data_IF_779055354262
#
_entry.id   IF_779055354262
#
_cell.length_a   1.000
_cell.length_b   1.000
_cell.length_c   1.000
_cell.angle_alpha   90.00
_cell.angle_beta   90.00
_cell.angle_gamma   90.00
#
_symmetry.space_group_name_H-M   'P 1'
#
loop_
_entity.id
_entity.type
_entity.pdbx_description
1 polymer ?
#
# COMPACT_ATOMS: atom_id res chain seq x y z
N UNK A 1 7.55 -19.52 4.24
CA UNK A 1 8.82 -20.16 4.07
C UNK A 1 9.76 -20.48 5.15
N UNK A 2 9.00 -22.32 5.60
CA UNK A 2 10.63 -22.63 6.82
C UNK A 2 10.60 -24.16 6.65
N UNK A 3 10.45 -24.48 5.12
CA UNK A 3 10.74 -25.80 4.91
C UNK A 3 11.28 -26.75 3.96
N UNK A 4 12.17 -25.36 3.66
CA UNK A 4 13.29 -25.68 2.41
C UNK A 4 14.78 -25.61 2.10
N UNK A 5 14.91 -24.57 3.56
CA UNK A 5 16.42 -23.84 3.68
C UNK A 5 17.08 -24.87 4.50
N UNK A 6 16.87 -25.43 5.00
CA UNK A 6 17.63 -26.55 6.19
C UNK A 6 18.87 -27.34 5.55
N UNK A 7 18.70 -27.58 4.36
CA UNK A 7 19.86 -28.67 3.89
C UNK A 7 20.97 -27.59 2.51
N UNK A 8 20.47 -26.57 2.82
CA UNK A 8 21.43 -25.39 1.93
C UNK A 8 22.82 -25.13 2.39
N UNK A 9 23.96 -25.06 2.35
CA UNK A 9 24.97 -24.95 2.68
C UNK A 9 25.28 -23.19 3.19
N UNK A 10 25.73 -22.75 3.84
CA UNK A 10 25.50 -21.35 4.28
C UNK A 10 26.46 -20.42 3.80
N UNK A 11 27.60 -20.75 2.58
CA UNK A 11 28.15 -20.35 1.84
C UNK A 11 27.01 -19.89 0.46
N UNK A 12 25.98 -20.49 0.06
CA UNK A 12 25.18 -20.48 -0.72
C UNK A 12 24.13 -19.58 -0.65
N UNK A 13 23.70 -19.39 1.15
CA UNK A 13 22.64 -18.20 1.61
C UNK A 13 23.42 -17.11 1.59
N UNK A 14 24.08 -16.59 1.61
CA UNK A 14 24.50 -15.34 1.48
C UNK A 14 24.52 -14.58 -0.15
N UNK A 15 24.52 -15.32 -1.21
CA UNK A 15 24.54 -15.24 -2.36
C UNK A 15 22.98 -15.63 -3.07
N UNK A 16 21.86 -15.74 -2.64
CA UNK A 16 21.10 -15.44 -3.03
C UNK A 16 20.19 -13.95 -3.99
N UNK A 17 20.66 -13.66 -5.25
CA UNK A 17 20.09 -12.64 -5.55
C UNK A 17 18.54 -13.06 -5.56
N UNK A 18 17.48 -12.05 -5.44
CA UNK A 18 16.15 -12.50 -5.39
C UNK A 18 15.69 -12.48 -6.93
N UNK A 19 16.29 -11.33 -7.82
CA UNK A 19 15.74 -10.85 -8.67
C UNK A 19 16.51 -11.84 -9.89
N UNK A 20 17.55 -13.17 -9.70
CA UNK A 20 18.04 -13.95 -10.08
C UNK A 20 17.07 -15.65 -10.57
N UNK A 21 16.26 -15.33 -9.35
CA UNK A 21 15.42 -16.85 -9.89
C UNK A 21 14.43 -16.73 -10.78
N UNK A 22 14.43 -17.71 -11.14
CA UNK A 22 13.65 -17.95 -12.39
C UNK A 22 12.57 -17.70 -12.26
N UNK A 23 11.58 -17.15 -13.19
CA UNK A 23 10.00 -16.72 -13.21
C UNK A 23 9.33 -18.36 -12.99
N UNK A 24 9.43 -19.39 -14.21
CA UNK A 24 8.85 -20.65 -13.76
C UNK A 24 9.29 -21.42 -11.77
N UNK A 25 10.00 -21.32 -11.19
CA UNK A 25 10.27 -21.36 -9.96
C UNK A 25 9.36 -20.50 -8.99
N UNK A 26 9.74 -18.89 -9.49
CA UNK A 26 8.92 -18.44 -8.49
C UNK A 26 7.14 -18.75 -8.40
N UNK A 27 6.84 -18.93 -10.02
CA UNK A 27 5.30 -19.66 -10.07
C UNK A 27 4.82 -20.59 -9.41
N UNK A 28 5.89 -21.99 -9.21
CA UNK A 28 5.96 -22.64 -8.82
C UNK A 28 6.11 -22.93 -6.99
N UNK A 29 6.51 -21.86 -6.57
CA UNK A 29 6.69 -21.63 -5.12
C UNK A 29 5.26 -21.08 -4.57
N UNK A 30 4.64 -20.21 -5.57
CA UNK A 30 4.01 -19.46 -5.06
C UNK A 30 2.25 -20.71 -5.15
N UNK A 31 2.40 -21.32 -6.24
CA UNK A 31 1.42 -22.28 -6.27
C UNK A 31 1.22 -23.27 -5.21
N UNK A 32 2.09 -23.40 -4.76
CA UNK A 32 2.59 -24.88 -3.49
C UNK A 32 2.39 -23.67 -2.59
N UNK A 33 2.48 -22.42 -2.88
CA UNK A 33 2.07 -21.96 -1.19
C UNK A 33 0.12 -21.52 -1.07
N UNK A 34 0.23 -21.21 -2.32
CA UNK A 34 -1.07 -21.12 -2.33
C UNK A 34 -2.29 -22.09 -2.10
N UNK A 35 -2.21 -23.41 -2.81
CA UNK A 35 -2.50 -24.60 -2.44
C UNK A 35 -2.65 -24.73 -0.95
N UNK A 36 -1.24 -25.12 -0.47
CA UNK A 36 -1.77 -25.28 1.36
C UNK A 36 -2.34 -24.64 2.01
N UNK A 37 -2.39 -23.06 1.42
CA UNK A 37 -3.07 -22.31 2.01
C UNK A 37 -4.46 -22.11 2.31
N UNK A 38 -4.96 -22.93 1.23
CA UNK A 38 -6.43 -22.93 0.67
C UNK A 38 -6.78 -23.83 1.32
N UNK A 39 -6.09 -24.90 1.34
CA UNK A 39 -6.37 -26.22 2.19
C UNK A 39 -6.42 -26.81 3.36
N UNK A 40 -5.59 -25.56 4.47
CA UNK A 40 -5.84 -24.78 5.88
C UNK A 40 -7.19 -24.31 5.81
N UNK A 41 -7.29 -23.07 4.95
CA UNK A 41 -8.98 -22.08 5.06
C UNK A 41 -9.95 -22.96 4.95
N UNK A 42 -9.73 -23.96 3.89
CA UNK A 42 -11.26 -25.14 3.77
C UNK A 42 -11.06 -26.32 4.68
N UNK A 43 -10.03 -26.15 5.73
CA UNK A 43 -10.00 -27.07 6.94
C UNK A 43 -10.59 -26.30 7.89
N UNK A 44 -10.32 -25.06 8.16
CA UNK A 44 -10.35 -24.60 9.32
C UNK A 44 -12.02 -24.27 9.03
N UNK A 45 -12.85 -23.84 7.91
CA UNK A 45 -13.84 -23.57 7.62
C UNK A 45 -14.82 -24.35 7.92
N UNK A 46 -14.89 -26.26 7.58
CA UNK A 46 -15.19 -27.46 7.98
C UNK A 46 -14.83 -27.31 9.42
N UNK A 47 -14.29 -27.19 9.75
CA UNK A 47 -14.61 -27.12 11.54
C UNK A 47 -15.44 -26.22 12.21
N UNK A 48 -15.68 -25.18 11.63
CA UNK A 48 -16.59 -24.21 11.66
C UNK A 48 -18.00 -23.93 11.30
N UNK A 49 -17.97 -25.41 10.83
CA UNK A 49 -19.33 -25.54 10.12
C UNK A 49 -19.89 -24.85 9.05
N UNK A 50 -18.85 -24.66 8.12
CA UNK A 50 -19.39 -23.65 7.36
C UNK A 50 -18.83 -24.26 6.01
N UNK A 51 -18.97 -25.27 5.63
CA UNK A 51 -18.07 -26.14 4.57
C UNK A 51 -18.26 -25.21 2.74
N UNK A 52 -16.70 -25.22 2.55
CA UNK A 52 -16.77 -24.81 0.98
C UNK A 52 -16.89 -25.52 0.39
N UNK A 53 -17.74 -25.33 -0.93
CA UNK A 53 -17.34 -25.69 -1.96
C UNK A 53 -15.97 -26.89 -2.22
N UNK A 54 -16.28 -28.39 -2.69
CA UNK A 54 -14.87 -29.38 -3.21
C UNK A 54 -13.55 -28.56 -3.84
N UNK A 55 -14.07 -27.63 -4.88
CA UNK A 55 -13.29 -26.97 -5.92
C UNK A 55 -13.51 -25.72 -5.53
N UNK A 56 -13.38 -25.04 -4.37
CA UNK A 56 -13.87 -23.27 -4.28
C UNK A 56 -12.80 -22.46 -4.89
N UNK A 57 -11.47 -23.37 -4.94
CA UNK A 57 -10.26 -22.55 -5.73
C UNK A 57 -9.60 -23.19 -6.31
N UNK A 58 -10.67 -23.68 -7.58
CA UNK A 58 -10.27 -24.26 -9.25
C UNK A 58 -9.03 -23.91 -9.45
N UNK A 59 -8.91 -24.89 -10.16
CA UNK A 59 -7.61 -25.08 -11.40
C UNK A 59 -7.31 -23.98 -11.79
N UNK A 60 -8.21 -22.99 -12.65
CA UNK A 60 -8.15 -21.91 -13.49
C UNK A 60 -8.02 -21.05 -12.41
N UNK A 61 -8.93 -20.50 -11.25
CA UNK A 61 -8.53 -19.40 -10.40
C UNK A 61 -7.16 -19.68 -10.16
N UNK A 62 -6.62 -20.62 -9.65
CA UNK A 62 -4.90 -21.07 -9.08
C UNK A 62 -3.82 -20.43 -10.26
N UNK A 63 -4.07 -20.56 -11.64
CA UNK A 63 -3.49 -20.52 -12.73
C UNK A 63 -3.38 -18.58 -12.99
N UNK A 64 -4.37 -18.26 -12.31
CA UNK A 64 -5.04 -16.89 -12.49
C UNK A 64 -4.00 -15.84 -11.10
N UNK A 65 -4.00 -16.54 -10.29
CA UNK A 65 -3.98 -16.06 -8.81
C UNK A 65 -2.06 -15.82 -8.91
N UNK A 66 -1.92 -17.38 -9.51
CA UNK A 66 -0.38 -17.51 -9.48
C UNK A 66 0.62 -16.32 -10.65
N UNK A 67 -0.22 -16.01 -11.87
CA UNK A 67 -0.14 -15.00 -12.36
C UNK A 67 -0.25 -13.67 -11.54
N UNK A 68 -0.89 -13.44 -10.84
CA UNK A 68 -1.28 -11.94 -10.46
C UNK A 68 -0.38 -11.98 -9.27
N UNK A 69 0.48 -12.70 -8.41
CA UNK A 69 1.43 -12.62 -8.00
C UNK A 69 2.74 -12.71 -7.88
N UNK A 70 2.77 -13.20 -9.26
CA UNK A 70 4.33 -13.10 -9.94
C UNK A 70 4.86 -11.40 -10.28
N UNK A 71 5.46 -10.71 -9.57
CA UNK A 71 6.94 -11.61 -9.03
C UNK A 71 6.65 -11.79 -7.57
N UNK A 72 5.56 -10.72 -6.73
CA UNK A 72 5.57 -10.49 -5.35
C UNK A 72 4.96 -11.62 -4.12
N UNK A 73 5.75 -12.81 -4.24
CA UNK A 73 4.78 -13.54 -3.12
C UNK A 73 4.09 -13.53 -2.06
N UNK A 74 4.18 -11.98 -1.78
CA UNK A 74 4.01 -11.25 -0.55
C UNK A 74 2.31 -10.84 -1.19
N UNK A 75 2.20 -10.94 -2.36
CA UNK A 75 0.74 -10.82 -2.63
C UNK A 75 -0.05 -12.09 -2.76
N UNK A 76 0.32 -13.28 -2.65
CA UNK A 76 -0.02 -14.81 -2.65
C UNK A 76 -1.00 -14.33 -0.83
N UNK A 77 0.24 -14.13 -0.14
CA UNK A 77 -0.06 -14.16 1.37
C UNK A 77 -0.77 -13.10 1.52
N UNK A 78 -1.14 -12.01 1.06
CA UNK A 78 -2.11 -11.24 1.73
C UNK A 78 -3.43 -11.37 1.27
N UNK A 79 -3.55 -11.89 -0.34
CA UNK A 79 -4.61 -12.91 -0.85
C UNK A 79 -5.32 -13.68 0.49
N UNK A 80 -4.20 -14.59 0.60
CA UNK A 80 -4.52 -15.24 1.79
C UNK A 80 -5.54 -15.27 3.35
N UNK A 81 -4.91 -13.92 3.67
CA UNK A 81 -5.15 -13.07 4.69
C UNK A 81 -6.75 -12.79 4.50
N UNK A 82 -6.80 -12.51 2.73
CA UNK A 82 -8.30 -11.39 2.63
C UNK A 82 -9.05 -12.20 3.16
N UNK A 83 -9.01 -13.85 2.23
CA UNK A 83 -10.06 -14.82 1.82
C UNK A 83 -9.79 -15.60 3.30
N UNK A 84 -9.33 -16.15 4.01
CA UNK A 84 -9.25 -16.27 5.51
C UNK A 84 -10.32 -15.38 6.63
N UNK A 85 -10.25 -14.53 5.86
CA UNK A 85 -11.03 -12.89 7.32
C UNK A 85 -12.30 -13.55 7.61
N UNK A 86 -12.70 -13.89 8.67
CA UNK A 86 -13.50 -14.49 9.49
C UNK A 86 -15.18 -13.47 9.32
N UNK A 87 -14.47 -12.39 9.24
CA UNK A 87 -15.13 -11.02 9.19
C UNK A 87 -16.20 -11.04 7.92
N UNK A 88 -15.80 -12.10 7.42
CA UNK A 88 -17.05 -11.59 5.52
C UNK A 88 -17.56 -13.21 5.53
N UNK A 89 -17.47 -14.13 6.14
CA UNK A 89 -17.91 -15.41 5.92
C UNK A 89 -18.37 -15.97 4.80
N UNK A 90 -17.34 -15.20 3.27
CA UNK A 90 -17.60 -15.67 2.08
C UNK A 90 -16.52 -15.78 1.66
N UNK A 91 -15.20 -17.07 1.49
CA UNK A 91 -14.42 -17.30 0.94
C UNK A 91 -14.43 -16.94 -0.57
N UNK A 92 -15.09 -17.14 -0.97
CA UNK A 92 -15.61 -17.56 -2.51
C UNK A 92 -15.93 -16.17 -3.50
N UNK A 93 -17.30 -15.75 -2.73
CA UNK A 93 -17.06 -14.45 -3.14
C UNK A 93 -15.97 -13.51 -3.05
N UNK A 94 -15.34 -13.28 -1.82
CA UNK A 94 -13.50 -12.85 -1.81
C UNK A 94 -12.96 -13.53 -2.70
N UNK A 95 -12.73 -14.50 -3.24
CA UNK A 95 -11.80 -14.88 -4.60
C UNK A 95 -12.31 -14.62 -5.84
N UNK A 96 -13.83 -14.67 -5.75
CA UNK A 96 -14.27 -14.00 -7.15
C UNK A 96 -13.99 -12.58 -7.16
N UNK A 97 -13.85 -11.59 -6.03
CA UNK A 97 -13.83 -10.55 -6.47
C UNK A 97 -12.06 -10.13 -6.75
N UNK A 98 -11.13 -10.80 -6.18
CA UNK A 98 -9.98 -10.85 -6.60
C UNK A 98 -10.18 -11.28 -7.76
N UNK A 99 -10.01 -12.41 -8.68
CA UNK A 99 -10.09 -12.73 -9.80
C UNK A 99 -10.76 -11.55 -11.30
N UNK A 100 -11.55 -10.71 -10.37
CA UNK A 100 -11.97 -9.64 -11.46
C UNK A 100 -11.07 -8.39 -11.83
N UNK A 101 -10.04 -8.42 -10.85
CA UNK A 101 -9.46 -7.80 -10.89
C UNK A 101 -8.09 -8.05 -11.80
N UNK A 102 -8.00 -9.17 -12.75
CA UNK A 102 -7.23 -9.33 -13.73
C UNK A 102 -7.85 -8.51 -14.88
N UNK A 103 -8.91 -8.15 -14.80
CA UNK A 103 -9.46 -7.26 -16.48
C UNK A 103 -9.75 -5.79 -16.18
N UNK A 104 -8.60 -5.13 -15.23
CA UNK A 104 -8.60 -4.14 -15.15
C UNK A 104 -7.44 -3.71 -16.09
N UNK A 105 -7.59 -3.27 -16.97
CA UNK A 105 -6.50 -2.48 -17.97
C UNK A 105 -5.88 -1.08 -17.29
N UNK A 106 -4.44 -2.18 -17.04
CA UNK A 106 -3.54 -1.61 -16.77
C UNK A 106 -2.21 -1.46 -17.89
N UNK A 107 -1.67 -0.30 -18.24
CA UNK A 107 -0.96 -0.52 -19.90
C UNK A 107 0.59 -0.65 -19.44
N UNK A 108 1.15 -0.89 -17.91
CA UNK A 108 2.26 -1.39 -17.33
C UNK A 108 1.68 -2.64 -16.35
N UNK A 109 3.21 -3.59 -15.87
CA UNK A 109 2.82 -4.71 -15.33
C UNK A 109 2.96 -3.85 -13.77
N UNK A 110 3.20 -2.21 -13.51
CA UNK A 110 3.31 -1.78 -12.56
C UNK A 110 1.54 -1.20 -12.02
N UNK A 111 0.68 -0.91 -13.42
CA UNK A 111 -0.26 -0.33 -13.49
C UNK A 111 -0.62 -1.79 -12.82
N UNK A 112 -0.84 -2.80 -13.13
CA UNK A 112 -1.75 -4.03 -12.80
C UNK A 112 -1.49 -4.07 -11.33
N UNK A 113 -0.49 -3.94 -10.93
CA UNK A 113 -0.36 -4.79 -9.38
C UNK A 113 -0.72 -3.72 -8.28
N UNK A 114 -0.50 -2.04 -8.79
CA UNK A 114 -0.85 -1.11 -8.33
C UNK A 114 -2.88 -1.02 -8.20
N UNK A 115 -3.50 -1.30 -9.09
CA UNK A 115 -4.94 -1.75 -9.38
C UNK A 115 -5.44 -2.79 -8.34
N UNK A 116 -4.69 -3.80 -8.55
CA UNK A 116 -5.06 -4.96 -7.86
C UNK A 116 -4.41 -4.73 -6.84
N UNK A 117 -3.42 -4.46 -5.83
CA UNK A 117 -3.22 -4.50 -4.41
C UNK A 117 -3.79 -3.02 -4.05
N UNK A 118 -4.23 -2.28 -4.45
CA UNK A 118 -4.82 -0.94 -3.68
C UNK A 118 -6.63 -1.32 -4.03
N UNK A 119 -7.17 -2.24 -4.64
CA UNK A 119 -8.38 -2.79 -4.47
C UNK A 119 -7.74 -3.75 -3.42
N UNK A 120 -7.49 -4.59 -2.90
CA UNK A 120 -7.70 -6.11 -1.77
C UNK A 120 -7.31 -4.85 -0.84
N UNK A 121 -6.33 -3.61 -0.74
CA UNK A 121 -5.86 -3.05 0.57
C UNK A 121 -7.48 -2.09 0.67
N UNK A 122 -7.91 -1.55 -0.01
CA UNK A 122 -9.48 -1.19 0.24
C UNK A 122 -9.89 -1.88 0.99
N UNK A 123 -10.26 -3.15 0.47
CA UNK A 123 -11.75 -4.26 0.97
C UNK A 123 -11.01 -4.78 2.43
N UNK A 124 -9.65 -4.56 2.54
CA UNK A 124 -9.11 -5.09 3.94
C UNK A 124 -9.45 -3.59 4.70
N UNK A 125 -9.07 -2.71 4.59
CA UNK A 125 -9.18 -1.85 5.32
C UNK A 125 -10.65 -1.04 5.68
N UNK A 126 -11.58 -1.65 4.45
CA UNK A 126 -13.40 -1.16 4.03
C UNK A 126 -13.77 -2.68 5.09
N UNK A 127 -14.21 -2.94 6.37
CA UNK A 127 -14.55 -3.91 6.92
C UNK A 127 -15.99 -4.43 6.34
N UNK A 128 -16.56 -3.57 5.65
CA UNK A 128 -17.97 -3.63 4.57
C UNK A 128 -18.22 -3.60 3.24
N UNK A 129 -18.49 -4.57 2.77
CA UNK A 129 -18.95 -4.21 1.28
C UNK A 129 -19.11 -3.30 0.26
N UNK A 130 -19.43 -2.20 1.25
CA UNK A 130 -19.87 -0.85 0.72
C UNK A 130 -19.45 0.26 1.28
N UNK A 131 -18.76 1.17 1.07
CA UNK A 131 -18.19 2.07 1.06
C UNK A 131 -16.95 2.20 0.05
N UNK A 132 -17.02 3.31 -0.72
CA UNK A 132 -15.93 3.98 -1.72
C UNK A 132 -14.85 4.63 -1.22
N UNK A 133 -14.13 3.90 -0.16
CA UNK A 133 -12.19 4.05 -0.17
C UNK A 133 -11.51 4.72 -1.90
N UNK A 134 -11.67 6.08 -1.41
CA UNK A 134 -10.81 6.89 -2.61
C UNK A 134 -9.08 6.85 -2.39
N UNK A 135 -8.21 5.60 -2.59
CA UNK A 135 -7.26 5.46 -2.54
C UNK A 135 -6.85 6.20 -4.06
N UNK A 136 -5.84 7.15 -4.20
CA UNK A 136 -5.04 7.61 -4.84
C UNK A 136 -3.69 7.64 -5.21
N UNK A 137 -3.00 7.15 -6.14
CA UNK A 137 -1.71 7.25 -6.32
C UNK A 137 -1.12 7.68 -7.69
N UNK A 138 -0.40 8.78 -7.03
CA UNK A 138 -0.39 10.02 -8.32
C UNK A 138 1.37 9.37 -8.06
N UNK A 139 2.08 9.52 -9.43
CA UNK A 139 3.31 9.47 -10.03
C UNK A 139 3.62 10.96 -10.48
N UNK A 140 4.67 11.29 -9.64
CA UNK A 140 5.24 12.62 -8.97
C UNK A 140 6.65 13.23 -9.23
N UNK A 141 7.46 12.33 -8.25
CA UNK A 141 9.08 12.67 -7.90
C UNK A 141 9.36 11.82 -9.32
N UNK A 142 10.51 11.78 -9.76
CA UNK A 142 11.60 10.92 -10.40
C UNK A 142 12.40 9.94 -9.49
N UNK A 143 12.28 10.04 -8.02
CA UNK A 143 13.04 10.01 -7.56
C UNK A 143 12.70 9.57 -5.74
N UNK A 144 13.17 8.81 -5.02
CA UNK A 144 12.79 8.59 -3.70
C UNK A 144 11.83 9.95 -3.15
N UNK A 145 10.83 9.48 -2.88
CA UNK A 145 10.20 10.15 -1.74
C UNK A 145 10.39 10.07 -0.30
N UNK A 146 11.26 11.55 0.43
CA UNK A 146 11.76 11.07 1.46
C UNK A 146 10.89 11.56 2.49
N UNK A 147 10.61 12.40 2.13
CA UNK A 147 9.11 13.15 3.57
C UNK A 147 7.91 13.45 2.97
N UNK A 148 6.75 13.36 3.36
CA UNK A 148 5.71 14.13 3.54
C UNK A 148 4.79 14.95 4.61
N UNK A 149 4.55 15.76 4.81
CA UNK A 149 3.58 16.37 5.55
C UNK A 149 1.94 16.67 5.21
N UNK A 150 1.26 17.31 6.14
CA UNK A 150 0.11 17.84 5.77
C UNK A 150 0.20 19.13 6.19
N UNK A 151 -0.70 20.28 5.46
CA UNK A 151 -0.70 21.90 6.01
C UNK A 151 -1.65 21.64 7.35
N UNK A 152 -1.75 22.45 8.45
CA UNK A 152 -2.65 22.85 9.26
C UNK A 152 -4.03 22.38 9.33
N UNK A 153 -4.69 22.73 8.14
CA UNK A 153 -5.83 22.59 7.61
C UNK A 153 -5.97 21.34 7.34
N UNK A 154 -5.31 20.56 6.93
CA UNK A 154 -5.23 19.56 5.87
C UNK A 154 -5.94 19.85 4.59
N UNK A 155 -5.59 20.89 4.07
CA UNK A 155 -6.17 21.22 2.70
C UNK A 155 -5.54 20.90 1.69
N UNK A 156 -3.62 20.88 2.07
CA UNK A 156 -2.87 20.57 1.47
C UNK A 156 -1.63 19.40 2.03
N UNK A 157 -1.28 18.76 0.81
CA UNK A 157 0.04 17.88 1.19
C UNK A 157 1.30 18.25 0.60
N UNK A 158 2.31 18.52 1.58
CA UNK A 158 3.58 18.46 0.50
C UNK A 158 4.43 16.99 0.33
N UNK A 159 5.15 16.94 -0.22
CA UNK A 159 6.16 16.06 -0.52
C UNK A 159 7.77 16.42 -1.07
N UNK A 160 8.97 16.05 -0.58
CA UNK A 160 9.98 16.10 -0.22
C UNK A 160 10.57 14.86 -1.10
N UNK A 161 12.01 14.74 -2.12
CA UNK A 161 12.45 14.18 -2.74
C UNK A 161 13.75 14.28 -3.44
N UNK A 162 14.29 12.94 -3.50
CA UNK A 162 16.13 12.92 -4.07
C UNK A 162 15.90 13.67 -5.13
N UNK A 163 14.67 14.11 -6.27
CA UNK A 163 14.47 15.02 -7.26
C UNK A 163 15.01 16.12 -7.16
N UNK A 164 15.17 16.60 -6.22
CA UNK A 164 15.37 18.36 -5.71
C UNK A 164 14.63 18.75 -5.85
N UNK A 165 13.23 18.16 -5.61
CA UNK A 165 12.33 19.55 -5.55
C UNK A 165 11.35 18.97 -4.32
N UNK A 166 10.42 19.51 -4.16
CA UNK A 166 9.05 19.66 -3.30
C UNK A 166 7.78 20.17 -4.39
N UNK A 167 7.15 18.98 -3.67
CA UNK A 167 5.61 19.23 -4.91
C UNK A 167 4.56 19.15 -3.65
N UNK A 168 3.46 19.77 -4.32
CA UNK A 168 2.35 20.32 -3.51
C UNK A 168 1.13 19.84 -3.81
N UNK A 169 0.50 19.29 -3.22
CA UNK A 169 -0.60 18.17 -3.78
C UNK A 169 -2.33 18.97 -2.92
N UNK A 170 -2.99 18.82 -3.74
CA UNK A 170 -4.65 18.96 -3.38
C UNK A 170 -4.53 16.96 -2.81
N UNK A 171 -4.84 17.01 -1.81
CA UNK A 171 -5.59 15.41 -1.02
C UNK A 171 -6.86 15.35 -1.64
N UNK A 172 -8.02 16.41 -1.58
CA UNK A 172 -9.09 15.52 -1.98
C UNK A 172 -9.27 15.26 -3.41
N UNK A 173 -8.57 15.90 -3.79
CA UNK A 173 -8.34 15.92 -5.73
C UNK A 173 -7.72 14.97 -6.47
N UNK A 174 -6.20 14.90 -5.49
CA UNK A 174 -5.10 14.08 -5.98
C UNK A 174 -4.36 15.29 -6.86
N UNK A 175 -4.95 16.85 -7.29
CA UNK A 175 -4.20 17.34 -8.11
C UNK A 175 -2.50 17.79 -7.82
N UNK A 176 -1.57 17.73 -8.66
CA UNK A 176 -0.47 18.30 -7.96
C UNK A 176 -0.16 20.11 -8.51
N UNK A 177 -0.79 21.00 -7.09
CA UNK A 177 -0.99 22.11 -7.29
C UNK A 177 0.17 23.14 -7.20
N UNK A 178 1.83 22.64 -7.37
CA UNK A 178 3.04 22.95 -7.32
C UNK A 178 3.99 22.71 -7.34
N UNK A 179 5.14 22.56 -7.79
CA UNK A 179 6.66 22.18 -7.98
C UNK A 179 7.44 23.37 -7.34
N UNK A 180 8.36 23.01 -6.91
CA UNK A 180 9.30 24.18 -6.10
C UNK A 180 10.42 23.18 -6.61
N UNK A 181 11.33 23.96 -7.20
CA UNK A 181 12.78 23.68 -7.91
C UNK A 181 13.80 24.71 -7.28
N UNK A 182 15.09 24.24 -7.03
CA UNK A 182 15.75 24.97 -6.64
C UNK A 182 17.10 24.28 -5.26
N UNK A 183 16.70 23.76 -5.14
CA UNK A 183 17.06 22.37 -3.91
C UNK A 183 18.41 22.26 -4.53
N UNK A 184 19.65 22.38 -4.42
CA UNK A 184 20.91 21.90 -4.54
C UNK A 184 20.70 20.38 -4.25
N UNK A 185 20.52 19.55 -3.71
CA UNK A 185 20.62 18.48 -3.36
C UNK A 185 19.03 17.55 -2.74
N UNK A 186 19.42 16.52 -2.44
CA UNK A 186 17.40 15.71 -1.98
C UNK A 186 16.79 16.54 -0.52
N UNK A 187 15.34 16.60 -0.90
CA UNK A 187 15.15 17.37 -0.01
C UNK A 187 14.83 16.41 1.13
N UNK A 188 15.13 16.56 2.66
CA UNK A 188 15.16 14.65 3.38
C UNK A 188 13.96 15.16 4.23
N UNK A 189 13.48 16.81 5.10
CA UNK A 189 12.37 17.02 5.54
C UNK A 189 11.63 18.36 5.04
N UNK A 190 10.27 17.87 5.54
CA UNK A 190 9.54 19.14 5.19
C UNK A 190 8.14 19.47 6.16
N UNK A 191 8.16 20.88 6.25
CA UNK A 191 7.32 20.83 7.35
C UNK A 191 6.56 22.20 6.84
N UNK A 192 5.62 22.13 6.99
CA UNK A 192 4.50 23.43 7.07
C UNK A 192 4.74 24.43 8.21
N UNK A 193 4.81 25.62 8.41
CA UNK A 193 4.47 26.65 9.04
C UNK A 193 3.12 26.47 9.89
N UNK A 194 2.94 26.36 11.01
CA UNK A 194 1.75 26.46 12.07
C UNK A 194 0.90 27.53 11.58
N UNK A 195 1.04 28.76 11.18
CA UNK A 195 0.42 29.78 10.92
C UNK A 195 0.19 29.54 9.08
N UNK A 196 0.56 29.00 8.38
CA UNK A 196 0.15 28.28 6.98
C UNK A 196 0.68 29.37 6.04
N UNK A 197 2.05 30.20 5.97
CA UNK A 197 2.79 31.00 5.21
C UNK A 197 3.65 30.64 5.05
N UNK A 198 4.35 29.45 5.40
CA UNK A 198 5.65 28.90 5.17
C UNK A 198 6.23 27.52 4.78
N UNK A 199 6.42 27.00 4.06
CA UNK A 199 7.07 25.61 4.21
C UNK A 199 8.45 26.20 4.26
N UNK A 200 8.47 25.12 4.97
CA UNK A 200 10.59 25.04 5.83
C UNK A 200 10.63 23.60 5.27
N UNK A 201 12.22 23.38 4.84
CA UNK A 201 12.56 22.37 4.18
C UNK A 201 14.10 21.95 4.63
N UNK A 202 14.56 20.88 4.73
CA UNK A 202 16.11 20.81 5.50
C UNK A 202 16.98 21.57 4.52
N UNK A 203 16.72 22.08 3.41
CA UNK A 203 17.59 22.99 2.70
C UNK A 203 17.07 24.80 2.73
N UNK A 204 15.93 24.85 3.17
CA UNK A 204 15.78 26.44 3.57
C UNK A 204 14.18 26.82 3.31
N UNK A 205 13.76 27.66 3.69
CA UNK A 205 11.99 28.13 3.64
C UNK A 205 11.77 28.50 2.74
N UNK A 206 10.86 28.21 1.93
CA UNK A 206 9.61 28.87 0.95
C UNK A 206 8.11 29.77 1.02
N UNK A 207 8.28 30.67 0.89
CA UNK A 207 6.77 31.16 1.01
C UNK A 207 5.59 30.70 0.24
N UNK A 208 4.83 30.36 0.98
CA UNK A 208 3.24 30.11 0.31
C UNK A 208 2.21 30.58 0.42
N UNK A 209 1.79 31.22 0.97
CA UNK A 209 1.32 32.31 1.44
C UNK A 209 0.06 32.57 0.14
N UNK A 210 0.41 32.46 -0.98
CA UNK A 210 -0.81 32.33 -2.21
C UNK A 210 -1.56 31.14 -2.16
N UNK A 211 -1.18 30.49 -1.47
CA UNK A 211 -2.12 29.24 -1.43
C UNK A 211 -2.94 28.93 -0.53
N UNK A 212 -3.29 29.89 0.38
CA UNK A 212 -4.63 30.58 1.27
C UNK A 212 -4.43 28.72 2.24
N UNK A 213 -3.17 28.15 2.62
CA UNK A 213 -3.57 27.44 4.27
C UNK A 213 -3.99 28.39 5.38
N UNK A 214 -4.93 27.80 5.88
CA UNK A 214 -5.40 28.43 6.91
C UNK A 214 -4.41 27.59 8.23
N UNK A 215 -4.24 28.63 9.43
CA UNK A 215 -4.14 28.14 10.76
C UNK A 215 -4.94 27.38 11.72
N UNK A 216 -5.05 26.38 12.31
CA UNK A 216 -6.05 26.20 12.86
C UNK A 216 -5.70 26.49 14.60
N UNK A 217 -7.41 26.75 14.55
CA UNK A 217 -7.89 27.21 15.79
C UNK A 217 -8.31 26.11 17.10
N UNK A 218 -8.77 25.54 16.14
CA UNK A 218 -9.36 24.09 16.73
C UNK A 218 -8.74 22.32 16.12
N UNK A 219 -8.20 21.93 16.82
CA UNK A 219 -7.81 20.43 16.90
C UNK A 219 -8.97 19.53 16.09
N UNK A 220 -8.97 18.70 14.97
CA UNK A 220 -9.79 17.72 14.67
C UNK A 220 -10.55 16.83 15.63
N UNK A 221 -12.03 17.00 15.73
CA UNK A 221 -12.84 16.62 16.26
C UNK A 221 -14.07 15.66 16.13
N UNK A 222 -13.32 13.77 15.27
CA UNK A 222 -14.20 12.95 15.55
C UNK A 222 -13.24 11.72 15.32
N UNK A 223 -12.46 11.06 16.05
CA UNK A 223 -12.14 10.08 15.74
C UNK A 223 -12.86 8.56 15.79
N UNK A 224 -13.19 7.85 15.03
CA UNK A 224 -13.58 6.09 15.42
C UNK A 224 -12.60 5.66 14.51
N UNK A 225 -11.76 5.56 13.70
CA UNK A 225 -10.66 4.77 13.20
C UNK A 225 -9.04 5.54 13.04
N UNK A 226 -7.76 4.96 13.84
CA UNK A 226 -6.37 5.38 13.46
C UNK A 226 -6.01 4.66 12.71
N UNK A 227 -5.16 5.22 11.53
CA UNK A 227 -4.19 4.60 10.83
C UNK A 227 -2.99 4.88 10.79
N UNK A 228 -1.81 4.16 11.22
CA UNK A 228 -0.60 4.17 11.25
C UNK A 228 0.12 3.28 10.42
N UNK A 229 1.18 3.84 9.81
CA UNK A 229 2.49 3.01 9.14
C UNK A 229 3.46 3.13 10.49
N UNK A 230 3.57 1.96 10.77
CA UNK A 230 4.78 1.02 11.55
C UNK A 230 5.16 -0.10 11.19
N UNK A 231 6.87 -0.13 11.24
CA UNK A 231 7.70 -1.29 10.73
C UNK A 231 7.15 -2.06 9.73
N UNK A 232 6.68 -1.10 8.51
CA UNK A 232 6.48 -2.05 7.49
C UNK A 232 4.84 -2.38 7.47
N UNK A 233 4.05 -1.80 8.15
CA UNK A 233 2.58 -1.97 8.49
C UNK A 233 2.03 -1.03 8.44
N UNK A 234 0.36 -1.06 7.93
CA UNK A 234 -0.37 -0.33 8.18
C UNK A 234 -1.37 -1.14 9.30
N UNK A 235 -1.25 -0.53 10.19
CA UNK A 235 -2.15 -0.42 11.53
C UNK A 235 -3.20 0.23 11.46
N UNK A 236 -4.37 -0.49 11.89
CA UNK A 236 -5.43 0.41 12.19
C UNK A 236 -6.10 -0.31 13.94
N UNK A 237 -6.44 1.29 14.43
CA UNK A 237 -6.89 1.08 15.66
C UNK A 237 -6.16 -0.12 16.40
N UNK A 238 -4.16 0.28 16.21
CA UNK A 238 -3.22 -0.58 17.00
C UNK A 238 -3.53 -2.24 16.70
N UNK A 239 -4.14 -2.21 15.49
CA UNK A 239 -3.82 -4.28 15.18
C UNK A 239 -3.52 -3.94 14.00
N UNK A 240 -2.44 -4.60 14.01
CA UNK A 240 -1.39 -5.02 12.63
C UNK A 240 -2.36 -5.31 11.04
N UNK A 241 -3.09 -4.07 10.39
CA UNK A 241 -4.11 -4.44 9.47
C UNK A 241 -3.23 -5.19 8.33
N UNK A 242 -2.18 -4.68 7.72
CA UNK A 242 -1.42 -5.17 6.16
C UNK A 242 0.14 -5.09 6.80
N UNK A 243 1.10 -6.17 6.11
CA UNK A 243 2.03 -5.82 5.93
C UNK A 243 2.44 -5.43 4.26
N UNK A 244 2.59 -4.23 4.33
CA UNK A 244 3.19 -3.84 2.55
C UNK A 244 4.35 -4.33 2.34
N UNK A 245 4.43 -4.29 0.96
CA UNK A 245 5.31 -4.98 -0.01
C UNK A 245 6.56 -4.22 -0.16
N UNK A 246 7.60 -4.67 -0.52
CA UNK A 246 8.50 -4.21 -0.81
C UNK A 246 8.23 -2.37 -1.17
N UNK A 247 7.44 -2.95 -2.49
CA UNK A 247 7.20 -1.44 -3.22
C UNK A 247 6.34 -0.67 -2.93
N UNK A 248 5.61 -0.72 -1.89
CA UNK A 248 4.60 0.00 -1.16
C UNK A 248 4.80 0.47 0.13
N UNK A 249 6.28 0.11 0.35
CA UNK A 249 6.41 0.19 1.85
C UNK A 249 6.59 2.02 1.70
N UNK A 250 6.27 2.84 2.31
CA UNK A 250 6.19 3.79 2.64
C UNK A 250 7.48 4.04 3.19
N UNK A 251 8.72 5.04 2.76
CA UNK A 251 9.65 5.93 3.01
C UNK A 251 9.43 6.85 3.56
N UNK A 252 8.52 7.61 4.14
CA UNK A 252 7.90 8.54 4.55
C UNK A 252 6.33 8.39 4.28
N UNK A 253 5.53 8.64 6.20
CA UNK A 253 4.43 8.54 5.80
C UNK A 253 3.88 10.48 6.73
N UNK A 254 2.60 10.32 6.67
CA UNK A 254 1.59 11.35 7.06
C UNK A 254 0.38 10.92 7.59
N UNK A 255 -0.42 11.37 8.77
CA UNK A 255 -1.47 11.23 8.65
C UNK A 255 -2.13 12.51 8.98
N UNK A 256 -3.53 12.73 8.57
CA UNK A 256 -4.48 14.12 8.91
C UNK A 256 -6.05 13.60 9.03
N UNK A 257 -7.19 13.76 9.80
CA UNK A 257 -8.39 13.24 9.68
C UNK A 257 -8.35 12.09 8.94
N UNK A 258 -8.34 10.69 9.59
CA UNK A 258 -8.66 9.88 8.79
C UNK A 258 -7.49 9.58 7.63
N UNK A 259 -6.98 10.21 7.01
CA UNK A 259 -6.63 10.10 5.68
C UNK A 259 -4.87 10.10 6.03
N UNK A 260 -4.13 8.88 5.47
CA UNK A 260 -2.84 8.32 5.49
C UNK A 260 -2.16 9.09 3.82
N UNK A 261 -1.45 9.63 3.66
CA UNK A 261 -0.07 9.99 2.91
C UNK A 261 0.84 8.75 3.40
N UNK A 262 1.28 8.70 1.85
CA UNK A 262 2.76 7.55 1.92
C UNK A 262 3.80 7.78 0.52
N UNK A 263 4.87 8.41 1.04
CA UNK A 263 5.79 8.32 0.13
C UNK A 263 6.81 7.21 -0.33
N UNK A 264 6.51 7.13 -1.67
CA UNK A 264 7.71 6.16 -1.97
C UNK A 264 9.09 5.91 -2.74
N UNK A 265 9.75 4.84 -2.78
CA UNK A 265 11.02 4.36 -3.28
C UNK A 265 10.76 5.33 -4.45
N UNK A 266 9.67 4.48 -5.48
CA UNK A 266 9.62 5.12 -6.72
C UNK A 266 9.36 6.22 -7.44
N UNK A 267 9.00 7.14 -6.10
CA UNK A 267 8.93 8.60 -6.44
C UNK A 267 7.35 8.77 -6.40
N UNK A 268 6.52 7.87 -6.61
CA UNK A 268 5.04 7.79 -6.26
C UNK A 268 4.73 8.59 -4.55
N UNK A 269 3.44 9.26 -4.40
CA UNK A 269 2.63 9.56 -3.38
C UNK A 269 1.14 9.12 -3.18
N UNK A 270 1.09 8.21 -2.33
CA UNK A 270 -0.12 7.21 -2.23
C UNK A 270 -1.25 7.91 -1.47
N UNK A 271 -2.31 8.73 -1.75
CA UNK A 271 -3.43 8.72 -0.63
C UNK A 271 -4.60 8.14 -0.25
N UNK A 272 -4.52 7.80 1.10
CA UNK A 272 -5.97 7.15 1.43
C UNK A 272 -6.36 7.28 2.43
N UNK A 273 -7.77 7.80 2.34
CA UNK A 273 -8.86 7.89 3.21
C UNK A 273 -10.35 6.81 3.58
N UNK A 274 -9.75 6.89 5.02
CA UNK A 274 -10.65 6.15 5.51
C UNK A 274 -12.23 6.99 5.70
N UNK A 275 -13.14 6.28 5.07
CA UNK A 275 -14.95 6.97 5.02
C UNK A 275 -15.55 5.78 6.27
#
# INVERSE_FOLDING_TARGET
MRLGFTDVPEDVRENIELHKISQPIIKQDIATFLQYRFAQIQEQYIKNGWPLPLNWSGLEAMSVLVEMAVPLFIFAATLCRFVEDSAWSDPTGQLEKVLQYRDIKGDSEVDKLDATYSSILNQLIDRRPEKTQKSLTLEGHSGLVTAVAFSPDGKLVVSGSDDKTVKLWDPATGTLQQTLKGHSGSVRAVAFSLDGKFLETDQGRFNIESLHVRSLSQAPSNFHKIILVKNEWLALNDSDAIWLPVEYRATSSAVYDGMVVMGHASGRVTFLKLI
#
